data_IF_263661350513
#
_entry.id   IF_263661350513
#
_cell.length_a   1.000
_cell.length_b   1.000
_cell.length_c   1.000
_cell.angle_alpha   90.00
_cell.angle_beta   90.00
_cell.angle_gamma   90.00
#
_symmetry.space_group_name_H-M   'P 1'
#
loop_
_entity.id
_entity.type
_entity.pdbx_description
1 polymer ?
#
# COMPACT_ATOMS: atom_id res chain seq x y z
N UNK A 1 -23.18 17.87 8.78
CA UNK A 1 -23.99 18.29 7.78
C UNK A 1 -25.29 17.47 7.20
N UNK A 2 -25.41 16.49 7.26
CA UNK A 2 -26.55 15.40 6.52
C UNK A 2 -27.53 15.72 7.83
N UNK A 3 -27.66 15.64 8.87
CA UNK A 3 -28.72 16.46 10.07
C UNK A 3 -28.96 17.42 10.02
N UNK A 4 -28.79 18.10 9.24
CA UNK A 4 -28.57 19.73 9.00
C UNK A 4 -29.20 20.14 7.91
N UNK A 5 -29.77 18.73 7.04
CA UNK A 5 -30.56 18.92 5.67
C UNK A 5 -29.65 19.32 4.21
N UNK A 6 -28.17 18.87 4.37
CA UNK A 6 -27.45 18.84 3.19
C UNK A 6 -27.33 17.50 2.56
N UNK A 7 -27.69 17.80 1.28
CA UNK A 7 -28.26 16.59 0.21
C UNK A 7 -26.74 16.45 -0.76
N UNK A 8 -25.46 17.00 -0.69
CA UNK A 8 -24.73 16.95 -1.11
C UNK A 8 -23.69 15.75 -1.39
N UNK A 9 -23.12 15.44 -2.20
CA UNK A 9 -21.61 14.38 -2.39
C UNK A 9 -20.82 14.54 -1.36
N UNK A 10 -20.31 13.95 -0.49
CA UNK A 10 -19.51 13.93 0.13
C UNK A 10 -18.05 12.92 0.18
N UNK A 11 -16.74 12.88 -0.89
CA UNK A 11 -15.54 12.38 -0.88
C UNK A 11 -14.56 12.90 -0.36
N UNK A 12 -14.24 11.44 0.05
CA UNK A 12 -13.67 11.64 1.62
C UNK A 12 -12.19 10.41 1.43
N UNK A 13 -11.08 10.83 1.88
CA UNK A 13 -10.23 9.71 1.88
C UNK A 13 -9.99 9.20 3.48
N UNK A 14 -10.52 10.10 4.58
CA UNK A 14 -10.44 9.60 5.71
C UNK A 14 -11.21 8.12 6.12
N UNK A 15 -10.72 7.32 7.31
CA UNK A 15 -11.17 5.62 7.34
C UNK A 15 -12.60 6.25 8.10
N UNK A 16 -12.96 6.90 8.63
CA UNK A 16 -14.65 6.89 9.61
C UNK A 16 -15.33 6.18 8.80
N UNK A 17 -15.88 6.84 7.53
CA UNK A 17 -17.04 6.29 6.77
C UNK A 17 -16.64 4.69 5.87
N UNK A 18 -15.51 4.32 6.09
CA UNK A 18 -14.98 3.33 5.07
C UNK A 18 -16.19 2.49 5.51
N UNK A 19 -16.58 1.69 6.01
CA UNK A 19 -17.21 0.62 6.60
C UNK A 19 -18.30 0.52 7.06
N UNK A 20 -19.12 2.10 6.90
CA UNK A 20 -20.47 2.06 6.60
C UNK A 20 -21.22 1.93 5.64
N UNK A 21 -21.89 1.17 5.99
CA UNK A 21 -23.12 0.69 4.92
C UNK A 21 -23.71 2.22 3.87
N UNK A 22 -23.89 2.94 4.19
CA UNK A 22 -24.31 4.34 4.20
C UNK A 22 -23.21 4.99 3.22
N UNK A 23 -21.89 4.32 3.18
CA UNK A 23 -20.69 5.01 2.32
C UNK A 23 -20.57 3.69 1.23
N UNK A 24 -20.03 3.98 -0.13
CA UNK A 24 -19.01 3.29 -1.21
C UNK A 24 -17.77 3.60 -1.08
N UNK A 25 -16.80 2.67 -0.87
CA UNK A 25 -15.22 2.57 -0.95
C UNK A 25 -15.19 2.44 -2.85
N UNK A 26 -14.25 3.58 -2.94
CA UNK A 26 -13.94 4.13 -4.31
C UNK A 26 -12.24 3.50 -4.75
N UNK A 27 -12.53 2.69 -5.95
CA UNK A 27 -11.77 2.44 -6.67
C UNK A 27 -11.89 1.47 -7.73
N UNK A 28 -12.25 2.96 -8.57
CA UNK A 28 -12.82 2.71 -9.92
C UNK A 28 -12.33 1.22 -11.00
N UNK A 29 -11.45 1.43 -11.36
CA UNK A 29 -10.52 0.23 -11.95
C UNK A 29 -10.93 -1.28 -11.42
N UNK A 30 -11.18 -1.45 -10.31
CA UNK A 30 -11.72 -2.78 -9.65
C UNK A 30 -13.07 -2.60 -9.43
N UNK A 31 -13.84 -1.70 -9.00
CA UNK A 31 -15.38 -1.85 -8.40
C UNK A 31 -15.76 -0.79 -9.24
N UNK A 32 -16.06 -0.56 -10.46
CA UNK A 32 -16.75 0.88 -10.80
C UNK A 32 -18.16 0.27 -10.93
N UNK A 33 -18.61 -0.97 -11.34
CA UNK A 33 -19.93 -1.16 -11.06
C UNK A 33 -21.02 -1.18 -10.07
N UNK A 34 -19.87 -1.33 -8.58
CA UNK A 34 -20.75 -1.21 -7.22
C UNK A 34 -20.84 0.53 -6.97
N UNK A 35 -19.60 1.48 -7.72
CA UNK A 35 -20.02 2.68 -7.50
C UNK A 35 -21.02 3.05 -8.35
N UNK A 36 -21.31 2.91 -9.32
CA UNK A 36 -22.32 2.86 -10.74
C UNK A 36 -24.12 2.68 -9.69
N UNK A 37 -23.86 1.35 -9.10
CA UNK A 37 -25.00 1.26 -8.38
C UNK A 37 -25.07 1.50 -6.87
N UNK A 38 -24.24 2.12 -6.40
CA UNK A 38 -24.43 3.13 -5.00
C UNK A 38 -24.98 4.32 -5.27
N UNK A 39 -24.30 5.02 -6.16
CA UNK A 39 -25.32 6.41 -6.96
C UNK A 39 -26.62 6.08 -7.48
N UNK A 40 -26.60 5.06 -8.13
CA UNK A 40 -28.30 4.64 -8.63
C UNK A 40 -29.35 4.64 -7.34
N UNK A 41 -28.63 4.22 -6.39
CA UNK A 41 -29.18 3.68 -5.13
C UNK A 41 -29.38 5.01 -4.30
N UNK A 42 -28.52 5.82 -4.59
CA UNK A 42 -28.98 7.09 -3.66
C UNK A 42 -27.54 7.41 -2.54
N UNK A 43 -26.59 7.00 -2.74
CA UNK A 43 -25.58 6.66 -1.83
C UNK A 43 -24.28 8.31 -2.36
N UNK A 44 -24.20 8.93 -1.42
CA UNK A 44 -23.15 10.12 -1.45
C UNK A 44 -22.38 10.29 -0.99
N UNK A 45 -21.79 9.10 -0.01
CA UNK A 45 -20.72 9.59 0.99
C UNK A 45 -19.49 8.49 -0.20
N UNK A 46 -18.25 9.02 -0.64
CA UNK A 46 -17.89 8.54 -1.76
C UNK A 46 -16.46 8.19 -1.25
N UNK A 47 -15.67 7.47 -0.40
CA UNK A 47 -14.43 6.95 0.28
C UNK A 47 -13.59 6.65 0.06
N UNK A 48 -12.35 7.26 -0.33
CA UNK A 48 -11.39 6.29 -0.43
C UNK A 48 -10.78 5.26 -0.11
N UNK A 49 -10.56 3.93 -0.48
CA UNK A 49 -9.63 2.90 0.26
C UNK A 49 -8.59 3.29 1.20
N UNK A 50 -8.06 2.29 1.64
CA UNK A 50 -7.03 2.24 1.88
C UNK A 50 -5.85 2.14 0.94
N UNK A 51 -4.48 2.40 1.40
CA UNK A 51 -3.42 2.92 0.78
C UNK A 51 -2.78 1.51 0.07
N UNK A 52 -2.68 0.71 1.21
CA UNK A 52 -2.10 -0.85 0.86
C UNK A 52 -2.96 -1.67 0.27
N UNK A 53 -4.35 -1.46 0.80
CA UNK A 53 -5.51 -1.94 -0.41
C UNK A 53 -5.67 -1.98 -1.73
N UNK A 54 -5.80 -0.45 -1.81
CA UNK A 54 -5.54 0.50 -3.14
C UNK A 54 -4.60 -0.51 -3.98
N UNK A 55 -3.00 -0.26 -3.61
CA UNK A 55 -1.77 -0.57 -4.13
C UNK A 55 -1.91 -1.99 -4.24
N UNK A 56 -2.39 -2.77 -3.43
CA UNK A 56 -2.44 -4.29 -4.28
C UNK A 56 -3.72 -4.60 -4.78
N UNK A 57 -4.96 -4.57 -4.85
CA UNK A 57 -5.70 -4.78 -5.81
C UNK A 57 -5.63 -3.77 -7.07
N UNK A 58 -5.19 -2.83 -6.89
CA UNK A 58 -4.49 -2.22 -8.47
C UNK A 58 -3.43 -2.62 -9.30
N UNK A 59 -2.50 -3.42 -8.43
CA UNK A 59 -1.92 -4.60 -8.67
C UNK A 59 -2.40 -6.19 -9.51
N UNK A 60 -2.65 -6.55 -8.54
CA UNK A 60 -3.22 -7.71 -8.38
C UNK A 60 -4.13 -8.07 -8.37
N UNK A 61 -5.56 -7.20 -8.43
CA UNK A 61 -7.09 -7.39 -8.93
C UNK A 61 -7.03 -8.31 -10.19
N UNK A 62 -6.62 -8.48 -11.04
CA UNK A 62 -6.84 -9.29 -12.38
C UNK A 62 -7.07 -10.68 -11.49
N UNK A 63 -6.19 -10.94 -10.88
CA UNK A 63 -6.31 -12.78 -9.76
C UNK A 63 -8.00 -12.12 -9.30
N UNK A 64 -8.03 -11.24 -8.32
CA UNK A 64 -9.17 -11.65 -7.65
C UNK A 64 -10.60 -11.58 -8.61
N UNK A 65 -10.79 -10.87 -9.49
CA UNK A 65 -11.58 -10.33 -10.52
C UNK A 65 -11.88 -12.08 -11.04
N UNK A 66 -10.98 -12.67 -11.25
CA UNK A 66 -10.77 -13.69 -12.08
C UNK A 66 -11.57 -15.10 -11.23
N UNK A 67 -11.52 -15.03 -10.06
CA UNK A 67 -11.67 -15.72 -8.54
C UNK A 67 -11.06 -16.46 -8.60
N UNK A 68 -9.65 -16.56 -8.86
CA UNK A 68 -8.60 -17.72 -8.68
C UNK A 68 -8.13 -17.60 -7.08
N UNK A 69 -8.37 -16.42 -6.07
CA UNK A 69 -7.18 -16.19 -5.17
C UNK A 69 -8.29 -16.90 -3.68
N UNK A 70 -7.62 -18.03 -3.22
CA UNK A 70 -8.21 -18.76 -1.82
C UNK A 70 -7.96 -17.75 -1.15
N UNK A 71 -6.70 -17.38 -0.66
CA UNK A 71 -6.63 -16.36 0.39
C UNK A 71 -5.25 -15.16 -0.42
N UNK A 72 -5.23 -14.23 0.42
CA UNK A 72 -3.58 -13.66 -0.38
C UNK A 72 -3.25 -12.49 1.54
N UNK A 73 -1.62 -12.85 1.22
CA UNK A 73 -0.71 -12.21 2.66
C UNK A 73 -0.03 -11.45 1.98
N UNK A 74 -0.25 -10.29 2.20
CA UNK A 74 0.32 -8.49 1.91
C UNK A 74 1.43 -8.50 3.01
N UNK A 75 2.65 -8.53 2.95
CA UNK A 75 3.53 -7.93 3.95
C UNK A 75 3.67 -6.63 3.43
N UNK A 76 3.63 -5.57 3.74
CA UNK A 76 3.66 -4.17 3.51
C UNK A 76 5.31 -3.58 3.99
N UNK A 77 5.79 -2.90 3.08
CA UNK A 77 6.63 -2.14 3.46
C UNK A 77 6.08 -0.25 2.99
N UNK A 78 5.75 0.11 3.98
CA UNK A 78 5.10 1.55 3.58
C UNK A 78 6.09 3.18 4.00
N UNK A 79 5.94 3.52 3.06
CA UNK A 79 6.51 4.51 2.78
C UNK A 79 6.23 5.36 3.98
N UNK A 80 7.30 7.06 4.81
CA UNK A 80 6.47 7.54 5.72
C UNK A 80 5.68 8.49 5.54
N UNK A 81 5.55 8.97 3.71
CA UNK A 81 4.92 9.64 3.51
C UNK A 81 2.83 9.25 3.47
N UNK A 82 2.88 8.06 3.78
CA UNK A 82 1.37 7.53 4.08
C UNK A 82 1.09 7.42 5.72
N UNK A 83 2.16 8.15 6.30
CA UNK A 83 2.02 8.69 7.81
C UNK A 83 1.69 10.40 7.72
N UNK A 84 2.23 10.94 6.41
CA UNK A 84 1.90 12.79 6.79
C UNK A 84 2.93 13.17 5.81
N UNK A 85 3.18 14.64 6.14
CA UNK A 85 4.01 15.63 5.68
C UNK A 85 4.45 15.76 6.66
N UNK A 86 4.89 15.88 8.01
CA UNK A 86 5.46 16.16 9.52
C UNK A 86 6.47 14.87 9.48
N UNK A 87 6.44 13.27 9.06
CA UNK A 87 7.07 12.16 9.05
C UNK A 87 7.56 12.27 8.38
N UNK A 88 7.33 12.69 6.95
CA UNK A 88 8.49 13.01 5.78
C UNK A 88 9.40 14.14 6.52
N UNK A 89 9.38 15.13 6.87
CA UNK A 89 10.11 16.02 7.33
C UNK A 89 11.30 15.07 8.44
N UNK A 90 10.66 14.84 9.29
CA UNK A 90 11.38 13.87 10.83
C UNK A 90 12.52 12.64 9.79
N UNK A 91 11.98 12.29 9.09
CA UNK A 91 12.77 11.19 8.40
C UNK A 91 14.18 11.57 7.74
N UNK A 92 13.99 12.89 6.92
CA UNK A 92 14.69 13.76 6.31
C UNK A 92 15.74 14.29 7.18
N UNK A 93 15.26 14.76 8.87
CA UNK A 93 15.72 15.51 9.28
C UNK A 93 16.63 14.54 10.25
N UNK A 94 16.15 12.93 10.30
CA UNK A 94 17.14 11.46 10.91
C UNK A 94 18.18 11.39 9.67
N UNK A 95 17.76 11.36 8.53
CA UNK A 95 18.99 11.03 7.57
C UNK A 95 19.97 12.38 7.87
N UNK A 96 20.02 13.51 7.60
CA UNK A 96 20.44 14.71 7.68
C UNK A 96 21.35 14.54 9.45
N UNK A 97 20.97 14.33 10.06
CA UNK A 97 21.59 14.30 11.86
C UNK A 97 22.58 13.01 11.37
N UNK A 98 22.30 11.98 11.09
CA UNK A 98 22.86 10.72 10.93
C UNK A 98 23.96 11.05 9.91
N UNK A 99 23.94 11.35 8.47
CA UNK A 99 24.38 11.50 7.67
C UNK A 99 25.89 12.65 8.51
N UNK A 100 25.60 13.85 9.16
CA UNK A 100 26.54 14.63 9.24
C UNK A 100 26.99 14.39 10.74
N UNK A 101 26.41 13.14 11.80
CA UNK A 101 27.12 12.52 12.73
C UNK A 101 28.36 11.73 12.38
N UNK A 102 28.28 10.74 10.78
CA UNK A 102 29.33 10.29 10.31
C UNK A 102 30.26 10.86 9.27
N UNK A 103 29.52 12.14 8.99
CA UNK A 103 31.05 12.72 7.56
C UNK A 103 32.28 12.06 7.59
N UNK A 104 33.07 13.07 9.07
CA UNK A 104 34.27 12.96 8.88
C UNK A 104 34.72 11.55 8.82
N UNK A 105 34.28 10.61 9.10
CA UNK A 105 34.81 9.20 9.43
C UNK A 105 34.57 8.72 7.96
N UNK A 106 33.69 8.91 7.01
CA UNK A 106 33.32 8.53 6.05
C UNK A 106 34.38 8.99 4.55
N UNK A 107 34.93 10.61 4.96
CA UNK A 107 35.67 11.05 4.28
C UNK A 107 37.25 10.42 4.88
N UNK A 108 37.37 9.55 6.21
CA UNK A 108 38.66 9.36 6.62
C UNK A 108 38.99 8.14 6.07
N UNK A 109 40.07 7.73 5.21
CA UNK A 109 40.54 6.23 4.66
C UNK A 109 40.70 5.18 5.80
N UNK A 110 41.40 5.78 7.01
CA UNK A 110 41.50 5.27 7.98
C UNK A 110 40.71 4.77 9.26
N UNK A 111 39.25 5.31 8.75
CA UNK A 111 38.23 4.85 10.18
C UNK A 111 37.53 3.46 9.65
N UNK A 112 38.08 2.70 10.82
CA UNK A 112 37.65 1.61 10.45
C UNK A 112 35.70 1.32 10.36
N UNK A 113 34.68 0.48 9.72
CA UNK A 113 33.53 0.30 9.81
C UNK A 113 32.94 0.35 10.77
N UNK A 114 34.11 -0.79 11.87
CA UNK A 114 33.01 -1.06 13.04
C UNK A 114 33.05 0.45 13.97
N UNK A 115 33.76 1.60 13.69
CA UNK A 115 33.74 3.21 14.08
C UNK A 115 32.72 3.90 13.67
N UNK A 116 32.42 3.24 12.44
CA UNK A 116 31.26 4.39 11.74
C UNK A 116 30.13 3.55 12.00
N UNK A 117 29.88 2.45 12.24
CA UNK A 117 28.95 1.98 12.68
C UNK A 117 28.21 2.07 14.43
N UNK A 118 29.45 2.00 15.10
CA UNK A 118 29.38 2.48 16.26
C UNK A 118 28.72 3.73 16.73
N UNK A 119 29.37 4.65 16.06
CA UNK A 119 28.64 6.16 15.97
C UNK A 119 27.28 6.12 15.20
N UNK A 120 27.28 5.59 14.19
CA UNK A 120 25.75 5.70 13.56
C UNK A 120 24.85 4.77 14.82
N UNK A 121 25.34 3.51 15.30
CA UNK A 121 24.39 3.22 16.13
C UNK A 121 24.12 4.28 17.44
N UNK A 122 24.85 4.88 17.81
CA UNK A 122 24.79 5.73 19.30
C UNK A 122 24.39 6.68 18.67
N UNK A 123 24.40 7.42 17.51
CA UNK A 123 23.41 8.73 16.87
C UNK A 123 21.77 8.59 17.25
N UNK A 124 22.04 6.67 16.50
CA UNK A 124 20.31 6.31 16.03
C UNK A 124 19.38 6.90 17.99
N UNK A 125 20.30 6.23 18.70
CA UNK A 125 19.87 6.10 20.02
C UNK A 125 20.36 7.15 21.57
N UNK A 126 20.57 8.41 20.51
CA UNK A 126 21.06 9.83 21.61
C UNK A 126 19.15 10.08 21.63
N UNK A 127 19.50 10.36 22.86
CA UNK A 127 18.23 11.72 23.13
C UNK A 127 18.02 12.39 22.57
N UNK A 128 18.83 13.49 21.87
CA UNK A 128 18.59 13.84 20.62
C UNK A 128 17.97 14.24 19.18
N UNK A 129 18.30 12.79 19.08
CA UNK A 129 17.92 11.83 18.01
C UNK A 129 16.40 12.38 17.69
N UNK A 130 15.83 12.89 16.31
CA UNK A 130 14.61 13.92 15.69
C UNK A 130 13.53 12.81 15.77
N UNK A 131 12.83 12.57 16.93
CA UNK A 131 11.59 10.95 16.93
C UNK A 131 10.48 11.79 17.68
N UNK A 132 10.24 13.02 17.28
CA UNK A 132 8.92 13.54 17.51
C UNK A 132 7.63 13.13 17.30
N UNK A 133 7.65 12.89 16.02
CA UNK A 133 6.66 11.90 15.35
C UNK A 133 6.26 10.97 15.67
N UNK A 134 7.20 10.07 15.00
CA UNK A 134 7.49 8.81 15.17
C UNK A 134 7.26 7.90 16.43
N UNK A 135 8.08 8.77 17.67
CA UNK A 135 8.12 8.39 18.77
C UNK A 135 9.96 7.49 18.53
N UNK A 136 10.32 6.94 17.59
CA UNK A 136 11.34 5.77 17.31
C UNK A 136 11.95 6.27 16.24
N UNK A 137 12.70 5.69 16.13
CA UNK A 137 13.70 6.12 14.83
C UNK A 137 13.12 5.42 13.54
N UNK A 138 13.24 6.14 12.29
CA UNK A 138 12.56 5.37 11.09
C UNK A 138 14.04 5.50 10.05
N UNK A 139 15.03 6.08 10.02
CA UNK A 139 16.01 6.37 9.50
C UNK A 139 17.29 4.95 9.66
N UNK A 140 17.30 4.15 8.52
CA UNK A 140 18.03 2.81 9.23
C UNK A 140 17.74 2.03 9.77
N UNK A 141 16.31 2.34 9.62
CA UNK A 141 15.45 1.08 11.01
C UNK A 141 14.15 0.85 9.93
N UNK A 142 13.22 -0.56 10.11
CA UNK A 142 12.13 -0.73 10.10
C UNK A 142 10.93 -0.69 11.20
N UNK A 143 9.86 0.01 11.19
CA UNK A 143 8.88 -0.11 12.27
C UNK A 143 7.47 -1.08 11.88
N UNK A 144 7.55 -2.41 12.61
CA UNK A 144 6.99 -3.48 11.84
C UNK A 144 5.46 -3.19 12.93
N UNK A 145 4.83 -2.22 13.17
CA UNK A 145 3.82 -2.03 13.82
C UNK A 145 3.03 -0.64 13.10
N UNK A 146 1.89 -0.57 12.61
CA UNK A 146 1.12 1.14 11.77
C UNK A 146 -0.07 0.85 12.60
N UNK A 147 -0.74 2.23 13.01
CA UNK A 147 -1.75 2.54 13.31
C UNK A 147 -2.12 1.77 15.11
N UNK A 148 -3.34 1.78 15.39
CA UNK A 148 -3.77 1.43 17.12
C UNK A 148 -4.15 -0.23 16.88
N UNK A 149 -3.51 -0.69 17.82
CA UNK A 149 -4.90 -2.11 18.17
C UNK A 149 -5.92 -2.53 18.09
N UNK A 150 -6.09 -3.21 17.07
CA UNK A 150 -7.95 -3.96 17.09
C UNK A 150 -8.33 -5.19 18.09
N UNK A 151 -7.30 -5.95 18.06
CA UNK A 151 -7.63 -7.17 18.62
C UNK A 151 -6.06 -7.54 18.83
N UNK A 152 -5.92 -8.33 19.72
CA UNK A 152 -4.50 -9.27 20.58
C UNK A 152 -3.87 -9.68 19.55
N UNK A 153 -2.70 -8.43 19.35
CA UNK A 153 -1.64 -8.60 17.94
C UNK A 153 -1.70 -8.28 16.78
N UNK A 154 -3.58 -7.57 16.60
CA UNK A 154 -3.25 -6.73 15.09
C UNK A 154 -3.47 -5.91 15.16
N UNK A 155 -2.72 -4.82 14.59
CA UNK A 155 -3.23 -3.30 13.98
C UNK A 155 -4.25 -3.23 13.40
N UNK A 156 -4.42 -2.02 13.43
CA UNK A 156 -5.92 -1.40 12.28
C UNK A 156 -5.66 -1.08 11.27
N UNK A 157 -4.25 -1.07 10.43
CA UNK A 157 -3.77 -1.06 9.17
C UNK A 157 -3.84 -2.70 8.52
N UNK A 158 -3.40 -4.03 9.61
CA UNK A 158 -3.58 -5.22 8.92
C UNK A 158 -4.97 -5.52 8.66
N UNK A 159 -6.08 -5.00 9.91
CA UNK A 159 -7.27 -5.54 9.68
C UNK A 159 -7.87 -4.95 8.70
N UNK A 160 -7.38 -3.80 7.90
CA UNK A 160 -8.10 -3.32 6.77
C UNK A 160 -7.61 -3.84 5.59
N UNK A 161 -6.53 -4.44 5.48
CA UNK A 161 -6.35 -5.45 4.23
C UNK A 161 -7.62 -6.17 3.89
N UNK A 162 -8.43 -6.90 5.25
CA UNK A 162 -9.25 -8.03 4.81
C UNK A 162 -10.84 -7.50 4.77
N UNK A 163 -11.03 -6.27 5.33
CA UNK A 163 -12.48 -5.72 5.41
C UNK A 163 -12.53 -4.61 4.25
N UNK A 164 -11.48 -4.07 3.84
CA UNK A 164 -11.51 -2.95 2.83
C UNK A 164 -11.41 -4.15 1.81
N UNK A 165 -10.55 -5.18 1.09
CA UNK A 165 -10.88 -5.33 0.21
C UNK A 165 -11.78 -6.52 -0.02
N UNK A 166 -12.53 -7.01 0.66
CA UNK A 166 -13.80 -7.99 0.84
C UNK A 166 -14.56 -6.76 0.69
N UNK A 167 -14.81 -5.70 0.72
CA UNK A 167 -16.28 -4.65 0.31
C UNK A 167 -15.50 -3.99 -1.37
N UNK A 168 -14.52 -3.66 -1.17
CA UNK A 168 -14.03 -3.44 -2.61
C UNK A 168 -14.61 -4.42 -3.94
N UNK A 169 -14.31 -6.02 -3.62
CA UNK A 169 -15.37 -6.92 -4.27
C UNK A 169 -16.16 -6.89 -4.19
N UNK A 170 -17.13 -6.41 -3.31
CA UNK A 170 -18.44 -6.57 -3.01
C UNK A 170 -18.83 -8.19 -2.61
N UNK A 171 -17.63 -8.89 -1.67
CA UNK A 171 -18.18 -10.25 -1.26
C UNK A 171 -18.76 -10.23 -0.17
N UNK A 172 -19.74 -10.98 -0.01
CA UNK A 172 -20.54 -11.30 1.09
C UNK A 172 -19.55 -12.04 2.06
N UNK A 173 -19.95 -12.35 3.15
CA UNK A 173 -19.33 -12.64 4.61
C UNK A 173 -18.79 -14.03 4.22
N UNK A 174 -19.85 -14.89 3.57
CA UNK A 174 -19.76 -16.15 3.34
C UNK A 174 -18.74 -16.51 1.61
N UNK A 175 -18.37 -15.37 1.28
CA UNK A 175 -17.33 -15.33 0.05
C UNK A 175 -16.28 -14.65 0.46
N UNK A 176 -16.24 -14.12 1.52
CA UNK A 176 -15.14 -13.88 2.06
C UNK A 176 -13.52 -14.02 1.78
N UNK A 177 -13.17 -13.50 1.38
CA UNK A 177 -11.34 -13.58 0.73
C UNK A 177 -10.31 -13.87 2.56
N UNK A 178 -9.73 -14.63 2.54
CA UNK A 178 -9.09 -13.92 4.17
C UNK A 178 -7.82 -13.47 3.58
N UNK A 179 -7.45 -11.83 3.81
CA UNK A 179 -6.42 -11.24 3.53
C UNK A 179 -6.07 -10.90 4.73
N UNK A 180 -4.62 -11.46 5.21
CA UNK A 180 -3.85 -11.24 6.54
C UNK A 180 -2.34 -10.77 6.06
N UNK A 181 -1.83 -9.93 6.63
CA UNK A 181 -0.43 -10.16 6.44
C UNK A 181 0.35 -8.93 7.62
N UNK A 182 1.98 -8.82 7.42
CA UNK A 182 1.97 -7.45 8.32
C UNK A 182 2.37 -6.30 7.80
N UNK A 183 2.01 -5.25 8.73
CA UNK A 183 2.47 -3.86 8.24
C UNK A 183 3.64 -2.98 8.49
N UNK A 184 4.57 -3.14 7.68
CA UNK A 184 5.97 -2.22 8.20
C UNK A 184 6.22 -0.83 7.80
N UNK A 185 6.40 -0.40 8.72
CA UNK A 185 6.50 1.74 8.40
C UNK A 185 8.31 1.27 7.98
N UNK A 186 8.84 1.48 6.73
CA UNK A 186 10.24 1.71 6.19
C UNK A 186 10.70 2.70 5.52
N UNK A 187 12.32 3.69 5.96
CA UNK A 187 12.38 4.59 5.81
C UNK A 187 12.72 5.04 4.30
N UNK A 188 11.34 4.74 3.08
CA UNK A 188 11.23 4.84 2.31
C UNK A 188 10.37 6.38 2.11
N UNK A 189 10.54 7.58 1.49
CA UNK A 189 9.63 8.79 1.37
C UNK A 189 8.38 8.53 1.18
N UNK A 190 8.07 8.17 0.14
CA UNK A 190 6.92 7.92 -0.62
C UNK A 190 7.26 6.27 -1.76
N UNK A 191 5.79 6.38 -1.98
CA UNK A 191 5.71 4.90 -2.45
C UNK A 191 5.74 3.30 -2.05
N UNK A 192 4.39 2.79 -1.66
CA UNK A 192 4.47 1.82 -0.88
C UNK A 192 5.10 0.47 -1.64
N UNK A 193 5.37 -0.75 -1.21
CA UNK A 193 6.19 -2.03 -1.67
C UNK A 193 5.17 -2.72 -1.02
N UNK A 194 4.74 -4.39 -1.33
CA UNK A 194 3.99 -5.29 -0.81
C UNK A 194 4.60 -6.60 -1.13
N UNK A 195 5.66 -7.67 -0.45
CA UNK A 195 5.67 -8.88 -1.19
C UNK A 195 4.37 -9.39 -0.61
N UNK A 196 3.43 -10.14 -1.53
CA UNK A 196 2.14 -10.66 -1.33
C UNK A 196 2.03 -12.10 -1.85
N UNK A 197 2.11 -13.19 -0.48
CA UNK A 197 1.97 -14.53 -0.70
C UNK A 197 0.52 -14.53 -1.29
N UNK A 198 0.25 -15.54 -2.40
CA UNK A 198 -1.26 -16.07 -2.77
C UNK A 198 -1.40 -17.28 -2.96
N UNK A 199 -2.51 -18.12 -1.83
CA UNK A 199 -2.80 -19.10 -2.39
C UNK A 199 -3.92 -18.88 -3.90
N UNK A 200 -3.64 -19.86 -4.35
CA UNK A 200 -4.71 -20.25 -5.67
C UNK A 200 -5.50 -20.97 -5.15
N UNK A 201 -6.78 -21.23 -5.63
CA UNK A 201 -8.20 -21.84 -5.46
C UNK A 201 -7.23 -23.70 -6.68
N UNK A 202 -6.54 -23.09 -7.14
CA UNK A 202 -6.29 -24.59 -8.41
C UNK A 202 -4.91 -24.43 -8.79
N UNK A 203 -3.76 -25.09 -9.15
CA UNK A 203 -2.78 -24.91 -10.05
C UNK A 203 -2.93 -24.22 -10.97
N UNK A 204 -2.68 -22.87 -11.80
CA UNK A 204 -2.80 -22.58 -12.91
C UNK A 204 -1.30 -21.91 -13.53
N UNK A 205 -1.54 -22.28 -14.91
CA UNK A 205 0.02 -21.74 -15.81
C UNK A 205 -0.13 -20.41 -15.24
N UNK A 206 1.13 -20.27 -15.01
CA UNK A 206 2.47 -18.93 -14.35
C UNK A 206 1.73 -18.27 -15.91
N UNK A 207 2.12 -18.26 -17.12
CA UNK A 207 1.65 -17.47 -18.39
C UNK A 207 0.37 -16.67 -17.84
N UNK A 208 -0.93 -18.11 -17.57
CA UNK A 208 -1.88 -17.00 -17.62
C UNK A 208 -2.18 -16.34 -16.32
N UNK A 209 -1.20 -16.69 -14.87
CA UNK A 209 -1.89 -15.52 -14.15
C UNK A 209 -0.68 -14.27 -14.44
N UNK A 210 -0.09 -14.63 -15.14
CA UNK A 210 0.76 -13.23 -15.61
C UNK A 210 -0.21 -11.61 -16.72
N UNK A 211 -1.02 -12.83 -17.58
CA UNK A 211 -1.79 -12.42 -18.15
C UNK A 211 -3.06 -11.85 -17.54
N UNK A 212 -3.37 -12.63 -16.75
CA UNK A 212 -4.67 -11.94 -15.73
C UNK A 212 -4.30 -10.76 -15.19
N UNK A 213 -3.01 -10.69 -14.37
CA UNK A 213 -2.14 -9.70 -13.71
C UNK A 213 -2.31 -8.20 -15.00
N UNK A 214 -1.24 -8.52 -15.90
CA UNK A 214 -1.19 -7.28 -16.95
C UNK A 214 -2.10 -7.00 -17.51
N UNK A 215 -3.52 -7.85 -17.80
CA UNK A 215 -3.99 -7.20 -18.62
C UNK A 215 -5.51 -6.32 -17.86
N UNK A 216 -5.60 -6.39 -16.39
CA UNK A 216 -6.56 -5.67 -15.75
C UNK A 216 -7.22 -4.28 -15.87
N UNK A 217 -5.92 -3.80 -16.17
CA UNK A 217 -6.41 -1.93 -16.19
C UNK A 217 -4.85 -1.69 -16.96
N UNK A 218 -5.14 -0.22 -17.53
CA UNK A 218 -4.19 0.34 -18.06
C UNK A 218 -2.96 0.40 -17.31
N UNK A 219 -2.76 0.87 -16.28
CA UNK A 219 -1.66 1.19 -15.22
C UNK A 219 -1.13 0.31 -14.97
N UNK A 220 -1.44 -0.85 -14.65
CA UNK A 220 -0.45 -2.23 -14.55
C UNK A 220 0.38 -2.52 -15.21
N UNK A 221 1.78 -2.00 -14.71
CA UNK A 221 3.51 -2.36 -15.53
C UNK A 221 3.66 -3.72 -14.68
N UNK A 222 3.73 -5.18 -15.83
CA UNK A 222 4.21 -5.78 -15.36
C UNK A 222 5.59 -6.03 -15.41
N UNK A 223 6.71 -6.12 -14.55
CA UNK A 223 7.71 -6.41 -14.82
C UNK A 223 8.47 -7.04 -14.94
N UNK A 224 9.42 -8.03 -15.59
CA UNK A 224 9.91 -9.17 -15.72
C UNK A 224 10.86 -9.85 -14.99
N UNK A 225 10.65 -11.21 -14.28
CA UNK A 225 11.47 -11.70 -13.48
C UNK A 225 12.50 -11.88 -13.21
N UNK A 226 13.37 -11.03 -13.51
CA UNK A 226 15.00 -10.82 -13.81
C UNK A 226 15.48 -9.84 -13.01
N UNK A 227 16.76 -10.02 -12.94
CA UNK A 227 17.53 -9.22 -11.56
C UNK A 227 17.40 -7.50 -11.84
N UNK A 228 17.67 -7.64 -13.41
CA UNK A 228 18.05 -5.42 -13.97
C UNK A 228 16.64 -5.22 -13.85
N UNK A 229 15.63 -5.70 -14.73
CA UNK A 229 14.21 -5.32 -14.70
C UNK A 229 13.63 -4.73 -13.17
N UNK A 230 13.64 -5.95 -11.99
CA UNK A 230 13.16 -6.07 -11.11
C UNK A 230 14.30 -4.82 -10.13
N UNK A 231 15.33 -4.39 -10.39
CA UNK A 231 15.74 -3.55 -9.87
C UNK A 231 15.93 -1.70 -10.18
N UNK A 232 15.25 -2.07 -11.52
CA UNK A 232 15.39 -0.71 -12.25
C UNK A 232 13.90 -0.36 -12.36
N UNK A 233 12.64 -0.96 -12.68
CA UNK A 233 11.70 -0.68 -12.47
C UNK A 233 10.23 -1.30 -11.41
N UNK A 234 10.97 -1.97 -10.42
CA UNK A 234 10.10 -2.87 -9.31
C UNK A 234 10.43 -1.86 -8.03
N UNK A 235 10.66 -0.56 -8.02
CA UNK A 235 10.99 0.10 -6.95
C UNK A 235 10.17 1.64 -6.39
N UNK A 236 9.87 1.61 -5.43
CA UNK A 236 9.41 2.95 -5.46
C UNK A 236 10.19 4.23 -5.47
N UNK A 237 11.55 4.60 -6.13
CA UNK A 237 11.91 5.33 -6.74
C UNK A 237 11.32 5.21 -7.97
N UNK A 238 10.99 4.16 -8.57
CA UNK A 238 10.91 3.67 -10.15
C UNK A 238 9.55 4.46 -10.57
N UNK A 239 8.85 4.46 -9.47
CA UNK A 239 7.17 4.34 -9.57
C UNK A 239 6.39 5.68 -8.93
N UNK A 240 7.34 7.00 -8.15
CA UNK A 240 6.99 7.76 -7.64
C UNK A 240 6.93 8.55 -8.42
N UNK A 241 5.13 9.54 -8.14
CA UNK A 241 5.13 10.46 -9.13
C UNK A 241 3.95 10.27 -10.09
N UNK A 242 4.28 8.56 -10.79
CA UNK A 242 3.43 8.68 -11.83
C UNK A 242 2.15 7.73 -11.53
N UNK A 243 1.30 7.24 -11.87
CA UNK A 243 0.12 6.24 -12.05
C UNK A 243 0.08 5.02 -11.86
N UNK A 244 1.86 4.74 -12.74
CA UNK A 244 1.96 3.17 -12.85
C UNK A 244 1.68 1.91 -11.77
N UNK A 245 1.82 0.96 -11.54
CA UNK A 245 1.30 0.23 -10.55
C UNK A 245 2.09 -0.83 -11.28
N UNK A 246 3.80 -0.86 -10.37
CA UNK A 246 4.42 -2.06 -11.09
C UNK A 246 4.38 -3.22 -9.70
N UNK A 247 4.27 -4.34 -11.43
CA UNK A 247 4.01 -5.80 -10.41
C UNK A 247 5.11 -6.89 -11.33
N UNK A 248 5.44 -7.38 -10.09
CA UNK A 248 6.96 -8.62 -10.46
C UNK A 248 7.20 -9.51 -9.58
N UNK A 249 8.08 -9.79 -10.13
CA UNK A 249 9.11 -11.11 -8.59
C UNK A 249 7.64 -12.02 -9.20
N UNK A 250 6.44 -12.39 -9.90
CA UNK A 250 5.62 -13.53 -9.68
C UNK A 250 6.17 -14.98 -10.08
N UNK A 251 5.78 -15.55 -9.45
CA UNK A 251 6.44 -16.53 -9.89
C UNK A 251 5.31 -17.89 -8.27
N UNK A 252 5.87 -19.03 -8.96
CA UNK A 252 5.49 -20.20 -7.96
C UNK A 252 6.45 -20.75 -6.74
N UNK A 253 5.71 -20.92 -5.56
CA UNK A 253 6.64 -21.06 -4.65
C UNK A 253 6.90 -22.28 -4.27
N UNK A 254 8.02 -22.97 -3.86
CA UNK A 254 8.38 -24.46 -3.48
C UNK A 254 7.30 -25.05 -2.58
N UNK A 255 6.30 -24.09 -2.06
CA UNK A 255 5.31 -24.70 -0.86
C UNK A 255 4.29 -25.55 -1.86
N UNK A 256 4.01 -25.47 -3.03
CA UNK A 256 2.99 -26.01 -3.47
C UNK A 256 3.17 -25.34 -5.07
N UNK A 257 1.96 -26.11 -6.11
CA UNK A 257 1.58 -25.39 -7.89
C UNK A 257 0.85 -24.63 -7.66
N UNK A 258 0.10 -24.56 -6.49
CA UNK A 258 -1.35 -23.28 -6.07
C UNK A 258 -0.48 -21.99 -5.42
N UNK A 259 0.55 -22.18 -5.01
CA UNK A 259 1.28 -21.06 -4.29
C UNK A 259 2.02 -20.47 -4.68
N UNK A 260 1.75 -19.17 -4.54
CA UNK A 260 2.20 -17.72 -5.76
C UNK A 260 2.70 -16.49 -4.91
N UNK A 261 3.88 -15.86 -4.93
CA UNK A 261 4.45 -14.75 -4.88
C UNK A 261 4.43 -13.74 -5.73
N UNK A 262 4.42 -12.60 -5.04
CA UNK A 262 4.11 -11.43 -6.36
C UNK A 262 5.15 -10.11 -5.53
N UNK A 263 5.38 -9.46 -6.52
CA UNK A 263 5.62 -7.89 -5.66
C UNK A 263 5.19 -6.63 -6.46
N UNK A 264 4.23 -5.70 -5.30
CA UNK A 264 3.76 -4.81 -6.01
C UNK A 264 4.54 -3.40 -5.31
N UNK A 265 4.33 -2.67 -6.61
CA UNK A 265 4.70 -1.58 -5.97
C UNK A 265 4.02 -0.19 -6.83
N UNK A 266 3.48 0.59 -5.49
CA UNK A 266 2.67 2.15 -6.01
C UNK A 266 2.78 2.68 -5.83
N UNK A 267 2.76 4.17 -6.55
CA UNK A 267 2.53 5.56 -5.28
C UNK A 267 0.95 5.89 -4.90
N UNK A 268 1.46 5.90 -3.14
CA UNK A 268 0.28 5.79 -2.54
C UNK A 268 -0.58 7.21 -2.40
N UNK A 269 0.27 8.01 -2.36
CA UNK A 269 -0.32 9.43 -2.33
C UNK A 269 -1.55 9.54 -3.52
N UNK A 270 -1.30 9.03 -5.11
CA UNK A 270 -1.99 8.94 -6.33
C UNK A 270 -3.19 7.68 -5.99
N UNK A 271 -3.34 6.57 -6.08
CA UNK A 271 -4.06 5.23 -5.89
C UNK A 271 -4.61 5.58 -4.53
N UNK A 272 -4.06 4.91 -3.41
CA UNK A 272 -4.53 5.34 -2.11
C UNK A 272 -4.36 6.33 -0.96
N UNK A 273 -4.67 7.28 -2.31
CA UNK A 273 -5.39 8.96 -2.17
C UNK A 273 -6.00 9.42 -2.68
N UNK A 274 -5.30 10.36 -3.54
CA UNK A 274 -5.97 11.28 -4.47
C UNK A 274 -6.65 11.13 -5.46
N UNK A 275 -6.21 10.14 -6.27
CA UNK A 275 -6.41 9.47 -7.72
C UNK A 275 -8.09 9.17 -7.52
N UNK A 276 -8.34 8.30 -6.96
CA UNK A 276 -9.38 7.43 -6.75
C UNK A 276 -10.80 8.43 -5.89
N UNK A 277 -10.25 9.60 -5.43
CA UNK A 277 -11.01 10.79 -4.83
C UNK A 277 -11.42 12.21 -6.32
N UNK A 278 -10.40 12.33 -7.08
CA UNK A 278 -10.52 12.36 -8.26
C UNK A 278 -11.14 11.82 -9.18
N UNK A 279 -10.99 10.90 -9.37
CA UNK A 279 -11.41 9.85 -10.48
C UNK A 279 -13.19 9.72 -9.82
N UNK A 280 -13.91 9.95 -8.46
CA UNK A 280 -15.34 9.69 -8.42
C UNK A 280 -15.64 11.36 -8.53
N UNK A 281 -15.24 12.49 -8.02
CA UNK A 281 -15.58 13.82 -8.73
C UNK A 281 -16.06 13.54 -10.37
N UNK A 282 -15.09 13.08 -11.10
CA UNK A 282 -15.23 13.08 -12.80
C UNK A 282 -16.49 12.28 -13.05
N UNK A 283 -16.84 11.37 -12.02
CA UNK A 283 -17.91 10.45 -12.22
C UNK A 283 -18.98 10.69 -12.06
N UNK A 284 -19.53 11.81 -11.02
CA UNK A 284 -20.45 12.76 -10.26
C UNK A 284 -20.55 13.32 -11.50
N UNK A 285 -19.54 14.35 -12.22
CA UNK A 285 -19.77 15.63 -13.22
C UNK A 285 -20.34 14.74 -14.44
N UNK A 286 -20.07 13.89 -14.97
CA UNK A 286 -20.57 12.37 -16.02
C UNK A 286 -21.56 12.11 -16.07
N UNK A 287 -22.22 11.83 -14.86
CA UNK A 287 -23.85 11.96 -14.28
C UNK A 287 -24.97 12.62 -14.19
N UNK A 288 -24.40 14.05 -13.96
CA UNK A 288 -24.89 15.04 -13.96
C UNK A 288 -25.34 16.18 -13.99
#
# INVERSE_FOLDING_TARGET
LRQGGWNGYWIDAASELRMQDSSILLLDPINRSQIDQALDSGIKDLIGANCTVSTMLMGLGGLFKNDVVEWAQPDTYQAVSGAGAVYVKELLQQMQTLGQATTEMLDDPAASLADIDKKASQTLTSSDFPINNFGYPIAGNILPWIDSEVTAGQSREEWKAEVETNKLLGLSALQAIAVDGTCVRVGSLRSHAQAVTIKLKQDIPLEQIEQMISSAHEWVKFVPNNREATLSQLTPVAVSGTLDIAVGRVRKLSLGPEYLTAFVVGDQLLWGAAEPLRRALKIIVERG
#
